data_IF_083481854673
#
_entry.id   IF_083481854673
#
_cell.length_a   1.000
_cell.length_b   1.000
_cell.length_c   1.000
_cell.angle_alpha   90.00
_cell.angle_beta   90.00
_cell.angle_gamma   90.00
#
_symmetry.space_group_name_H-M   'P 1'
#
loop_
_entity.id
_entity.type
_entity.pdbx_description
1 polymer ?
#
# COMPACT_ATOMS: atom_id res chain seq x y z
N UNK A 1 65.12 16.66 -19.04
CA UNK A 1 65.45 15.91 -18.12
C UNK A 1 64.48 16.39 -16.97
N UNK A 2 63.52 15.88 -16.23
CA UNK A 2 62.42 16.32 -15.21
C UNK A 2 60.69 17.31 -15.80
N UNK A 3 60.11 16.09 -16.00
CA UNK A 3 59.10 15.28 -15.80
C UNK A 3 57.95 16.25 -14.66
N UNK A 4 56.29 16.23 -15.00
CA UNK A 4 55.30 16.51 -14.87
C UNK A 4 55.08 17.57 -13.86
N UNK A 5 53.17 18.12 -13.56
CA UNK A 5 52.24 17.24 -14.31
C UNK A 5 50.86 18.18 -14.88
N UNK A 6 50.16 17.68 -15.34
CA UNK A 6 48.73 18.33 -16.21
C UNK A 6 48.08 17.66 -15.01
N UNK A 7 46.76 18.23 -14.77
CA UNK A 7 45.84 17.94 -13.88
C UNK A 7 44.13 17.97 -15.08
N UNK A 8 43.85 16.88 -15.50
CA UNK A 8 42.84 16.55 -16.54
C UNK A 8 41.63 16.53 -15.38
N UNK A 9 40.79 16.90 -14.94
CA UNK A 9 39.94 16.67 -14.58
C UNK A 9 38.89 16.25 -15.59
N UNK A 10 38.82 14.41 -15.31
CA UNK A 10 38.53 13.40 -15.96
C UNK A 10 36.62 12.83 -15.49
N UNK A 11 35.42 13.89 -15.69
CA UNK A 11 34.60 13.49 -15.43
C UNK A 11 33.98 12.17 -15.82
N UNK A 12 34.42 11.55 -15.82
CA UNK A 12 33.58 9.85 -15.40
C UNK A 12 32.00 10.35 -15.99
N UNK A 13 31.73 10.20 -17.06
CA UNK A 13 30.45 10.23 -17.43
C UNK A 13 30.74 8.27 -17.22
N UNK A 14 30.08 8.11 -15.98
CA UNK A 14 29.20 6.15 -16.04
C UNK A 14 28.01 6.50 -16.85
N UNK A 15 28.51 5.67 -17.84
CA UNK A 15 27.24 4.94 -18.68
C UNK A 15 26.44 3.83 -17.61
N UNK A 16 26.01 4.95 -16.30
CA UNK A 16 24.54 3.37 -15.64
C UNK A 16 23.74 3.76 -16.68
N UNK A 17 23.94 1.79 -16.72
CA UNK A 17 22.21 2.16 -17.86
C UNK A 17 21.16 2.94 -17.27
N UNK A 18 20.50 3.57 -17.82
CA UNK A 18 19.46 4.79 -17.35
C UNK A 18 18.10 3.11 -17.73
N UNK A 19 17.51 2.35 -16.59
CA UNK A 19 16.48 1.97 -16.56
C UNK A 19 15.58 3.38 -16.65
N UNK A 20 14.93 3.28 -17.40
CA UNK A 20 13.47 4.03 -17.48
C UNK A 20 13.07 3.63 -15.85
N UNK A 21 13.30 4.65 -15.26
CA UNK A 21 12.39 5.01 -13.82
C UNK A 21 10.99 4.29 -14.29
N UNK A 22 10.64 3.23 -13.65
CA UNK A 22 9.13 2.41 -13.63
C UNK A 22 8.35 4.01 -14.01
N UNK A 23 6.99 3.98 -14.82
CA UNK A 23 6.22 5.37 -14.94
C UNK A 23 6.01 5.04 -13.50
N UNK A 24 5.62 6.81 -12.99
CA UNK A 24 5.27 6.92 -11.26
C UNK A 24 3.57 6.31 -11.09
N UNK A 25 4.22 5.06 -10.45
CA UNK A 25 3.00 4.47 -10.02
C UNK A 25 2.18 5.26 -9.19
N UNK A 26 1.45 6.23 -9.81
CA UNK A 26 0.87 7.41 -9.15
C UNK A 26 -0.79 6.13 -8.64
N UNK A 27 -0.74 6.72 -7.27
CA UNK A 27 -2.06 5.79 -6.73
C UNK A 27 -2.44 5.21 -5.77
N UNK A 28 -2.85 4.24 -4.85
CA UNK A 28 -3.27 3.67 -3.72
C UNK A 28 -3.36 2.04 -3.80
N UNK A 29 -2.40 1.47 -3.43
CA UNK A 29 -2.91 -0.24 -2.69
C UNK A 29 -3.19 -0.42 -1.87
N UNK A 30 -4.47 -1.30 -1.60
CA UNK A 30 -5.15 -1.84 -1.05
C UNK A 30 -4.70 -3.26 -0.41
N UNK A 31 -4.87 -3.57 0.74
CA UNK A 31 -4.42 -5.00 0.92
C UNK A 31 -4.52 -5.64 2.04
N UNK A 32 -4.68 -6.53 2.99
CA UNK A 32 -5.76 -7.17 4.14
C UNK A 32 -3.88 -7.84 5.07
N UNK A 33 -3.71 -7.23 5.90
CA UNK A 33 -2.53 -7.82 6.78
C UNK A 33 -3.07 -8.05 8.52
N UNK A 34 -2.66 -9.14 8.87
CA UNK A 34 -3.02 -9.16 10.05
C UNK A 34 -1.27 -9.03 11.04
N UNK A 35 -0.66 -7.78 10.95
CA UNK A 35 0.69 -7.61 11.18
C UNK A 35 0.81 -7.15 12.68
N UNK A 36 -0.53 -7.06 13.30
CA UNK A 36 -1.16 -6.48 14.49
C UNK A 36 -1.52 -7.48 15.23
N UNK A 37 -1.82 -8.77 15.18
CA UNK A 37 -2.53 -9.06 15.74
C UNK A 37 -3.58 -10.11 14.98
N UNK A 38 -4.45 -8.97 14.97
CA UNK A 38 -6.15 -9.29 13.92
C UNK A 38 -5.49 -9.08 12.39
N UNK A 39 -6.81 -9.66 11.66
CA UNK A 39 -6.72 -9.30 9.87
C UNK A 39 -7.33 -7.52 10.01
N UNK A 40 -6.53 -6.69 9.07
CA UNK A 40 -6.94 -5.09 8.94
C UNK A 40 -6.84 -5.05 7.57
N UNK A 41 -7.30 -4.26 6.70
CA UNK A 41 -7.14 -3.02 5.33
C UNK A 41 -6.36 -2.06 5.75
N UNK A 42 -5.19 -2.21 5.29
CA UNK A 42 -4.60 -1.01 5.25
C UNK A 42 -4.40 -0.57 3.54
N UNK A 43 -3.83 1.07 3.63
CA UNK A 43 -3.60 1.27 2.48
C UNK A 43 -2.34 1.92 1.98
N UNK A 44 -1.54 2.20 1.20
CA UNK A 44 -0.13 2.23 1.36
C UNK A 44 -0.41 3.27 -0.29
N UNK A 45 0.75 4.54 -0.26
CA UNK A 45 1.09 4.79 -1.78
C UNK A 45 1.64 4.05 -2.70
N UNK A 46 1.71 3.91 -3.91
CA UNK A 46 2.25 2.90 -4.93
C UNK A 46 3.56 2.80 -4.91
N UNK A 47 4.28 3.17 -4.30
CA UNK A 47 5.76 3.33 -4.26
C UNK A 47 6.07 2.38 -2.85
N UNK A 48 4.95 2.03 -2.32
CA UNK A 48 5.32 1.55 -0.90
C UNK A 48 4.96 2.83 0.26
N UNK A 49 5.18 3.60 0.11
CA UNK A 49 5.13 4.76 1.43
C UNK A 49 3.94 4.67 1.92
N UNK A 50 3.56 5.94 3.01
CA UNK A 50 2.07 5.82 3.73
C UNK A 50 1.53 4.95 3.97
N UNK A 51 2.05 3.74 4.44
CA UNK A 51 1.14 2.54 5.14
C UNK A 51 0.12 2.75 6.66
N UNK A 52 -0.74 2.81 6.25
CA UNK A 52 -2.09 3.19 6.90
C UNK A 52 -2.77 2.30 7.37
N UNK A 53 -3.28 1.83 8.21
CA UNK A 53 -4.60 0.70 9.15
C UNK A 53 -5.82 1.44 8.30
N UNK A 54 -6.86 1.40 7.58
CA UNK A 54 -8.04 2.11 7.58
C UNK A 54 -9.34 1.64 8.25
N UNK A 55 -8.99 0.40 8.18
CA UNK A 55 -10.46 -0.26 8.93
C UNK A 55 -10.53 0.36 10.03
N UNK A 56 -9.31 0.33 10.88
CA UNK A 56 -9.22 0.45 12.44
C UNK A 56 -10.05 -0.06 13.16
N UNK A 57 -10.07 -1.45 13.25
CA UNK A 57 -11.19 -2.27 14.07
C UNK A 57 -10.30 -3.44 14.82
N UNK A 58 -10.22 -3.28 15.72
CA UNK A 58 -9.80 -3.63 16.70
C UNK A 58 -10.42 -4.90 17.81
N UNK A 59 -9.69 -5.82 17.79
CA UNK A 59 -10.29 -7.43 18.47
C UNK A 59 -11.53 -7.89 17.13
N UNK A 60 -11.40 -7.27 15.61
CA UNK A 60 -12.03 -8.07 14.45
C UNK A 60 -11.42 -8.51 13.29
N UNK A 61 -11.50 -9.29 12.90
CA UNK A 61 -10.98 -9.87 11.29
C UNK A 61 -11.71 -9.04 10.18
N UNK A 62 -11.16 -8.05 9.52
CA UNK A 62 -11.42 -7.53 8.15
C UNK A 62 -10.91 -7.90 7.05
N UNK A 63 -11.12 -9.10 6.11
CA UNK A 63 -10.80 -9.44 5.37
C UNK A 63 -11.21 -9.61 3.64
N UNK A 64 -10.73 -9.65 2.86
CA UNK A 64 -11.30 -10.08 1.73
C UNK A 64 -11.64 -8.98 1.21
N UNK A 65 -10.79 -7.85 0.95
CA UNK A 65 -11.29 -6.57 0.60
C UNK A 65 -10.93 -6.42 -1.09
N UNK A 66 -12.29 -5.24 -1.15
CA UNK A 66 -12.42 -5.22 -3.00
C UNK A 66 -12.82 -3.91 -3.55
N UNK A 67 -11.81 -3.39 -4.08
CA UNK A 67 -12.14 -1.83 -4.46
C UNK A 67 -12.82 -1.45 -5.74
N UNK A 68 -13.44 -0.46 -5.28
CA UNK A 68 -14.55 -0.06 -6.49
C UNK A 68 -13.88 0.25 -7.91
N UNK A 69 -14.05 0.15 -9.04
CA UNK A 69 -13.72 0.19 -10.21
C UNK A 69 -13.13 2.52 -10.37
N UNK A 70 -13.93 2.76 -9.35
CA UNK A 70 -13.39 4.46 -9.76
C UNK A 70 -12.80 5.04 -7.81
N UNK A 71 -12.25 3.46 -7.53
CA UNK A 71 -11.18 4.00 -6.13
C UNK A 71 -12.14 4.31 -5.04
N UNK A 72 -13.78 4.70 -4.99
CA UNK A 72 -13.85 5.64 -3.99
C UNK A 72 -14.45 4.92 -3.13
N UNK A 73 -14.73 3.37 -3.24
CA UNK A 73 -15.26 2.70 -2.34
C UNK A 73 -14.78 0.86 -1.29
N UNK A 74 -14.65 0.70 -0.73
CA UNK A 74 -13.89 -1.01 -0.25
C UNK A 74 -15.30 -1.66 0.15
N UNK A 75 -15.48 -2.76 -0.57
CA UNK A 75 -16.31 -3.78 0.16
C UNK A 75 -15.33 -4.64 0.50
N UNK A 76 -15.67 -5.09 1.93
CA UNK A 76 -14.55 -6.14 2.74
C UNK A 76 -15.70 -7.16 3.96
N UNK A 77 -15.12 -8.06 4.35
CA UNK A 77 -15.67 -9.13 5.27
C UNK A 77 -15.21 -8.83 6.93
N UNK A 78 -16.34 -8.25 7.73
CA UNK A 78 -15.85 -8.07 8.77
C UNK A 78 -16.21 -9.04 10.22
N UNK A 79 -15.40 -9.98 10.57
CA UNK A 79 -15.89 -10.70 11.88
C UNK A 79 -14.99 -10.99 12.67
N UNK A 80 -15.11 -13.05 12.91
CA UNK A 80 -13.90 -13.10 14.08
C UNK A 80 -13.59 -14.83 13.42
N UNK A 81 -12.53 -15.16 12.95
CA UNK A 81 -11.78 -16.29 12.84
C UNK A 81 -12.39 -17.24 13.20
N UNK A 82 -12.64 -16.87 14.74
CA UNK A 82 -13.04 -17.69 15.78
C UNK A 82 -14.34 -18.63 15.34
N UNK A 83 -15.21 -17.41 15.08
CA UNK A 83 -16.58 -17.82 14.35
C UNK A 83 -17.21 -17.68 12.97
N UNK A 84 -16.97 -18.19 12.26
CA UNK A 84 -17.00 -17.80 10.84
C UNK A 84 -18.62 -17.53 10.43
N UNK A 85 -19.40 -17.53 11.26
CA UNK A 85 -20.82 -17.17 11.25
C UNK A 85 -21.25 -15.81 11.67
N UNK A 86 -20.00 -15.16 12.31
CA UNK A 86 -20.14 -13.48 12.56
C UNK A 86 -19.85 -12.83 11.70
N UNK A 87 -19.06 -13.31 10.68
CA UNK A 87 -18.84 -12.85 9.03
C UNK A 87 -19.86 -11.97 8.66
N UNK A 88 -19.70 -10.59 8.37
CA UNK A 88 -20.82 -10.08 7.62
C UNK A 88 -20.18 -9.14 6.53
N UNK A 89 -21.32 -8.59 5.97
CA UNK A 89 -20.31 -7.26 4.22
C UNK A 89 -20.47 -5.98 4.89
N UNK A 90 -19.48 -5.52 4.64
CA UNK A 90 -19.05 -4.28 5.12
C UNK A 90 -18.98 -3.43 4.13
N UNK A 91 -19.11 -1.89 3.46
CA UNK A 91 -18.22 -1.09 3.17
C UNK A 91 -17.86 0.36 3.27
N UNK A 92 -16.98 0.52 3.28
CA UNK A 92 -16.57 1.74 3.51
C UNK A 92 -15.64 2.79 2.35
N UNK A 93 -15.42 4.34 2.87
CA UNK A 93 -15.05 4.78 1.59
C UNK A 93 -13.39 4.61 1.94
N UNK A 94 -12.70 4.82 0.35
CA UNK A 94 -11.65 4.58 0.20
C UNK A 94 -10.70 5.07 1.68
N UNK A 95 -10.89 6.03 2.10
CA UNK A 95 -10.13 6.44 2.97
C UNK A 95 -9.98 6.02 4.25
N UNK A 96 -10.98 5.01 4.56
CA UNK A 96 -11.76 4.22 5.74
C UNK A 96 -12.52 5.21 6.50
N UNK A 97 -13.23 6.13 6.29
CA UNK A 97 -14.59 6.51 6.65
C UNK A 97 -15.73 5.96 5.91
N UNK A 98 -16.63 6.61 6.51
CA UNK A 98 -18.00 6.00 6.26
C UNK A 98 -18.39 4.16 6.04
N UNK A 99 -17.74 3.85 7.58
CA UNK A 99 -18.05 2.48 7.47
C UNK A 99 -19.36 2.32 7.88
N UNK A 100 -20.28 0.98 6.60
CA UNK A 100 -21.23 0.67 7.23
C UNK A 100 -21.61 -0.41 6.38
N UNK A 101 -22.27 -1.73 7.84
CA UNK A 101 -22.98 -2.85 7.58
C UNK A 101 -24.14 -2.89 6.45
N UNK A 102 -23.79 -4.15 5.76
CA UNK A 102 -25.02 -4.12 4.67
C UNK A 102 -25.98 -5.76 4.97
N UNK A 103 -25.35 -6.35 5.75
CA UNK A 103 -25.91 -7.57 6.17
C UNK A 103 -26.61 -8.06 7.73
#
# INVERSE_FOLDING_TARGET
MRIKAGLIISTLMACSPQFPEPPDVSGWIYFDSNRTGDFEIYRMSADGTDIVNISKSPDTDDWLSAVSPDGGRIAFMRGHFSDFHSFEIWVMDADGSNQTQLT
#
